data_IF_542993675728
#
_entry.id   IF_542993675728
#
_cell.length_a   1.000
_cell.length_b   1.000
_cell.length_c   1.000
_cell.angle_alpha   90.00
_cell.angle_beta   90.00
_cell.angle_gamma   90.00
#
_symmetry.space_group_name_H-M   'P 1'
#
loop_
_entity.id
_entity.type
_entity.pdbx_description
1 polymer ?
#
# COMPACT_ATOMS: atom_id res chain seq x y z
N UNK A 1 -23.26 -3.84 11.38
CA UNK A 1 -22.56 -3.39 10.29
C UNK A 1 -22.55 -4.25 9.85
N UNK A 2 -22.36 -3.72 8.36
CA UNK A 2 -23.10 -4.57 7.35
C UNK A 2 -21.24 -4.84 6.52
N UNK A 3 -20.36 -5.85 7.17
CA UNK A 3 -19.41 -6.14 6.96
C UNK A 3 -18.58 -6.11 5.47
N UNK A 4 -19.50 -6.44 4.57
CA UNK A 4 -19.58 -6.52 2.91
C UNK A 4 -18.82 -5.13 2.72
N UNK A 5 -19.52 -4.20 2.95
CA UNK A 5 -19.15 -2.62 2.93
C UNK A 5 -17.62 -2.35 3.40
N UNK A 6 -17.54 -2.71 4.47
CA UNK A 6 -16.11 -2.31 5.38
C UNK A 6 -14.90 -3.22 4.67
N UNK A 7 -15.31 -4.28 4.40
CA UNK A 7 -14.14 -5.18 3.60
C UNK A 7 -14.24 -4.67 2.10
N UNK A 8 -14.88 -4.11 1.68
CA UNK A 8 -15.05 -3.21 -0.01
C UNK A 8 -14.49 -2.08 0.26
N UNK A 9 -14.36 -1.19 0.94
CA UNK A 9 -13.93 -0.01 1.17
C UNK A 9 -12.34 -0.12 1.33
N UNK A 10 -11.90 -1.31 2.44
CA UNK A 10 -10.13 -1.57 3.07
C UNK A 10 -9.74 -2.05 1.57
N UNK A 11 -10.26 -2.97 0.45
CA UNK A 11 -9.85 -3.38 -0.67
C UNK A 11 -9.62 -2.22 -1.41
N UNK A 12 -10.78 -1.19 -1.73
CA UNK A 12 -10.39 -0.36 -2.09
C UNK A 12 -9.32 0.71 -2.00
N UNK A 13 -8.89 0.67 -0.88
CA UNK A 13 -8.02 1.94 -0.51
C UNK A 13 -6.65 1.14 -1.05
N UNK A 14 -6.51 -0.53 -0.87
CA UNK A 14 -5.40 -0.98 -1.07
C UNK A 14 -5.42 -0.80 -2.10
N UNK A 15 -6.08 -1.49 -3.41
CA UNK A 15 -6.48 -1.14 -4.90
C UNK A 15 -5.73 0.06 -5.36
N UNK A 16 -6.48 1.13 -4.76
CA UNK A 16 -5.74 2.42 -5.53
C UNK A 16 -4.69 2.40 -4.67
N UNK A 17 -3.69 2.06 -3.77
CA UNK A 17 -2.18 1.94 -3.42
C UNK A 17 -1.88 1.40 -4.56
N UNK A 18 -2.29 0.08 -4.82
CA UNK A 18 -1.14 -0.78 -6.00
C UNK A 18 -1.29 0.08 -7.06
N UNK A 19 -2.44 0.32 -7.33
CA UNK A 19 -2.64 0.70 -8.91
C UNK A 19 -1.66 2.18 -8.66
N UNK A 20 -1.74 2.97 -8.01
CA UNK A 20 -0.99 4.33 -7.35
C UNK A 20 1.14 3.40 -7.68
N UNK A 21 1.28 2.20 -7.30
CA UNK A 21 2.48 1.60 -7.76
C UNK A 21 2.86 1.44 -9.08
N UNK A 22 1.55 0.84 -10.25
CA UNK A 22 2.08 0.62 -11.31
C UNK A 22 1.65 1.86 -11.47
N UNK A 23 3.07 1.83 -12.87
CA UNK A 23 3.49 2.95 -13.37
C UNK A 23 4.07 3.78 -12.83
N UNK A 24 4.33 3.79 -11.32
CA UNK A 24 5.65 4.42 -10.66
C UNK A 24 6.75 4.28 -10.33
N UNK A 25 7.03 2.91 -11.10
CA UNK A 25 8.46 2.45 -10.72
C UNK A 25 9.96 3.47 -10.80
N UNK A 26 10.34 3.25 -10.22
CA UNK A 26 11.96 4.17 -10.66
C UNK A 26 13.14 2.83 -10.98
N UNK A 27 14.19 3.87 -11.59
CA UNK A 27 15.28 3.16 -11.77
C UNK A 27 16.18 3.75 -10.40
N UNK A 28 16.50 1.95 -9.67
CA UNK A 28 17.31 2.19 -8.46
C UNK A 28 18.49 1.46 -8.75
N UNK A 29 19.53 2.40 -8.53
CA UNK A 29 21.02 1.37 -8.49
C UNK A 29 20.97 0.41 -7.31
N UNK A 30 21.37 -0.69 -7.93
CA UNK A 30 21.55 -1.76 -6.72
C UNK A 30 23.14 -2.18 -7.39
N UNK A 31 23.72 -2.55 -6.35
CA UNK A 31 25.49 -2.86 -6.46
C UNK A 31 26.21 -2.38 -7.66
N UNK A 32 25.48 -0.91 -8.33
CA UNK A 32 26.41 -0.25 -9.11
C UNK A 32 25.39 -0.50 -10.53
N UNK A 33 24.42 -0.91 -10.76
CA UNK A 33 23.44 -1.19 -11.44
C UNK A 33 22.04 -0.81 -11.51
N UNK A 34 21.55 -0.02 -12.89
CA UNK A 34 20.33 0.49 -13.00
C UNK A 34 19.60 -0.58 -12.93
N UNK A 35 18.46 -0.63 -11.85
CA UNK A 35 17.12 -1.89 -11.86
C UNK A 35 15.97 -0.93 -12.11
N UNK A 36 15.19 -1.24 -12.56
CA UNK A 36 13.88 -1.08 -12.34
C UNK A 36 13.22 -1.67 -10.89
N UNK A 37 12.62 -0.78 -10.65
CA UNK A 37 11.22 -1.30 -9.53
C UNK A 37 10.32 -2.11 -10.15
N UNK A 38 10.09 -3.00 -9.10
CA UNK A 38 8.86 -4.06 -9.05
C UNK A 38 8.06 -2.96 -8.71
N UNK A 39 6.36 -3.10 -8.98
CA UNK A 39 5.30 -2.50 -8.41
C UNK A 39 4.56 -2.61 -6.89
N UNK A 40 5.74 -3.51 -6.58
CA UNK A 40 5.69 -4.34 -4.85
C UNK A 40 6.89 -3.27 -4.29
N UNK A 41 7.92 -3.15 -4.89
CA UNK A 41 9.04 -2.38 -4.41
C UNK A 41 8.64 -0.62 -4.62
N UNK A 42 7.71 -0.50 -5.33
CA UNK A 42 7.29 1.01 -5.62
C UNK A 42 5.84 1.34 -4.08
N UNK A 43 5.34 0.13 -4.04
CA UNK A 43 4.32 -0.23 -3.42
C UNK A 43 4.91 0.17 -1.72
N UNK A 44 5.84 -0.17 -1.10
CA UNK A 44 6.68 -0.55 -0.27
C UNK A 44 7.58 0.57 -0.02
N UNK A 45 8.41 1.55 -0.89
CA UNK A 45 8.57 2.43 -1.08
C UNK A 45 7.32 4.08 -0.63
N UNK A 46 6.13 4.07 -1.52
CA UNK A 46 5.27 4.57 -1.09
C UNK A 46 4.96 4.56 0.23
N UNK A 47 4.60 3.63 0.91
CA UNK A 47 4.19 3.13 2.17
C UNK A 47 5.18 3.74 3.30
N UNK A 48 6.47 3.38 2.89
CA UNK A 48 6.91 3.97 3.81
C UNK A 48 7.17 6.18 3.79
N UNK A 49 6.84 6.72 2.87
CA UNK A 49 6.45 7.65 2.90
C UNK A 49 5.19 8.18 3.44
N UNK A 50 4.22 7.88 3.71
CA UNK A 50 3.01 8.16 4.33
C UNK A 50 3.56 8.33 5.82
N UNK A 51 2.66 9.34 6.12
CA UNK A 51 2.79 9.91 7.58
C UNK A 51 2.11 8.84 8.16
N UNK A 52 2.59 9.01 9.55
CA UNK A 52 2.53 7.93 10.82
C UNK A 52 0.97 7.86 10.97
N UNK A 53 0.25 8.76 11.04
CA UNK A 53 -1.34 8.98 10.83
C UNK A 53 -2.10 8.41 9.92
N UNK A 54 -1.47 8.42 8.82
CA UNK A 54 -2.37 7.60 7.56
C UNK A 54 -1.81 5.77 7.84
N UNK A 55 -0.40 5.48 8.09
CA UNK A 55 -0.36 4.47 7.94
C UNK A 55 -0.94 3.37 9.54
N UNK A 56 -1.22 4.15 10.59
CA UNK A 56 -1.97 3.87 11.63
C UNK A 56 -3.64 3.83 11.39
N UNK A 57 -4.17 4.50 10.52
CA UNK A 57 -5.79 4.60 10.35
C UNK A 57 -5.75 3.35 9.20
N UNK A 58 -5.04 2.90 8.33
CA UNK A 58 -4.73 1.48 7.71
C UNK A 58 -4.64 0.57 8.58
N UNK A 59 -3.79 0.19 9.52
CA UNK A 59 -3.59 -0.75 10.28
C UNK A 59 -4.67 -1.08 11.27
N UNK A 60 -5.07 0.40 11.72
CA UNK A 60 -6.15 0.47 12.61
C UNK A 60 -7.82 -0.39 11.70
N UNK A 61 -7.88 0.02 10.80
CA UNK A 61 -8.79 -0.75 9.80
C UNK A 61 -8.68 -2.35 9.65
N UNK A 62 -7.45 -2.36 9.22
CA UNK A 62 -7.05 -3.68 8.73
C UNK A 62 -7.38 -4.65 10.51
N UNK A 63 -7.03 -4.03 11.31
CA UNK A 63 -7.10 -4.66 12.79
C UNK A 63 -8.78 -5.10 13.03
N UNK A 64 -9.74 -4.15 12.75
CA UNK A 64 -11.18 -4.30 13.41
C UNK A 64 -11.70 -5.20 12.63
N UNK A 65 -10.76 -5.47 11.30
CA UNK A 65 -11.57 -6.84 10.25
C UNK A 65 -11.15 -7.86 11.16
N UNK A 66 -10.36 -8.14 11.83
CA UNK A 66 -9.58 -9.60 12.03
C UNK A 66 -10.40 -9.67 13.91
N UNK A 67 -11.53 -9.19 14.27
CA UNK A 67 -11.88 -9.42 15.64
C UNK A 67 -13.58 -9.67 15.16
N UNK A 68 -13.75 -9.47 14.39
CA UNK A 68 -15.24 -9.96 13.79
C UNK A 68 -15.23 -11.07 13.08
#
# INVERSE_FOLDING_TARGET
MNDEWEIQAGFELYKQFIRGGYGSCMEVTVKGKKVRETPEQACVRRWRRLRDTVREGFIAEGRKQQET
#
